data_IF_689430050449
#
_entry.id   IF_689430050449
#
_cell.length_a   1.000
_cell.length_b   1.000
_cell.length_c   1.000
_cell.angle_alpha   90.00
_cell.angle_beta   90.00
_cell.angle_gamma   90.00
#
_symmetry.space_group_name_H-M   'P 1'
#
loop_
_entity.id
_entity.type
_entity.pdbx_description
1 polymer ?
#
# COMPACT_ATOMS: atom_id res chain seq x y z
N UNK A 1 76.53 15.01 36.11
CA UNK A 1 76.51 13.52 35.93
C UNK A 1 75.67 13.13 37.11
N UNK A 2 75.08 12.48 37.58
CA UNK A 2 74.33 12.37 38.97
C UNK A 2 72.80 12.75 39.17
N UNK A 3 72.10 12.66 38.64
CA UNK A 3 70.89 11.61 38.85
C UNK A 3 70.27 11.70 40.69
N UNK A 4 69.20 12.27 40.35
CA UNK A 4 68.08 12.34 41.62
C UNK A 4 67.11 11.22 41.50
N UNK A 5 67.16 10.36 42.39
CA UNK A 5 65.90 9.68 42.00
C UNK A 5 65.05 10.65 43.51
N UNK A 6 63.66 9.96 42.85
CA UNK A 6 62.07 10.37 43.70
C UNK A 6 61.38 9.18 43.58
N UNK A 7 61.06 8.93 44.78
CA UNK A 7 60.03 7.91 44.60
C UNK A 7 58.96 7.81 44.56
N UNK A 8 57.90 7.65 43.55
CA UNK A 8 57.02 6.96 42.66
C UNK A 8 55.87 6.80 43.97
N UNK A 9 54.97 7.56 44.39
CA UNK A 9 54.14 6.89 45.41
C UNK A 9 52.56 6.53 44.04
N UNK A 10 52.10 5.81 44.28
CA UNK A 10 50.79 5.44 43.68
C UNK A 10 49.95 5.48 44.48
N UNK A 11 49.33 6.35 44.09
CA UNK A 11 47.52 7.21 44.56
C UNK A 11 46.56 6.80 43.62
N UNK A 12 45.85 5.13 43.68
CA UNK A 12 44.78 5.09 43.22
C UNK A 12 43.47 5.53 43.42
N UNK A 13 43.09 6.36 42.34
CA UNK A 13 41.89 6.98 42.59
C UNK A 13 40.98 6.69 41.57
N UNK A 14 40.09 5.48 42.31
CA UNK A 14 39.31 5.06 41.29
C UNK A 14 37.81 6.40 40.83
N UNK A 15 38.09 6.63 39.67
CA UNK A 15 37.36 7.61 38.58
C UNK A 15 35.77 6.84 38.61
N UNK A 16 34.65 7.14 39.77
CA UNK A 16 33.73 6.58 39.07
C UNK A 16 33.08 7.66 37.70
N UNK A 17 33.14 7.09 36.60
CA UNK A 17 32.61 7.46 35.39
C UNK A 17 30.84 7.52 35.55
N UNK A 18 30.47 8.40 35.94
CA UNK A 18 29.16 8.70 35.98
C UNK A 18 28.67 8.91 34.51
N UNK A 19 28.27 7.93 33.83
CA UNK A 19 27.81 7.89 32.44
C UNK A 19 25.92 8.60 32.78
N UNK A 20 26.44 10.31 32.42
CA UNK A 20 24.60 10.91 32.36
C UNK A 20 24.25 10.12 31.20
N UNK A 21 23.32 9.46 31.12
CA UNK A 21 22.18 9.01 30.12
C UNK A 21 21.73 10.06 29.80
N UNK A 22 22.21 10.57 28.78
CA UNK A 22 21.43 12.00 28.08
C UNK A 22 20.01 11.29 27.46
N UNK A 23 18.94 11.04 27.90
CA UNK A 23 17.54 11.07 27.50
C UNK A 23 18.00 11.61 25.90
N UNK A 24 18.39 11.24 25.08
CA UNK A 24 18.20 11.98 23.73
C UNK A 24 16.92 11.65 23.84
N UNK A 25 15.92 12.55 23.92
CA UNK A 25 14.33 12.97 23.69
C UNK A 25 15.00 12.72 21.99
N UNK A 26 13.27 11.84 21.70
CA UNK A 26 13.38 10.87 20.64
C UNK A 26 12.92 12.79 19.78
N UNK A 27 13.55 12.71 18.65
CA UNK A 27 13.40 14.11 17.33
C UNK A 27 11.98 13.75 17.05
N UNK A 28 11.05 15.09 18.24
CA UNK A 28 9.87 14.27 17.94
C UNK A 28 9.24 14.73 16.50
N UNK A 29 7.99 14.36 16.35
CA UNK A 29 7.27 14.25 15.08
C UNK A 29 8.01 15.43 14.08
N UNK A 30 8.28 15.44 12.92
CA UNK A 30 8.45 16.10 12.00
C UNK A 30 7.65 16.67 11.56
N UNK A 31 7.10 18.57 12.02
CA UNK A 31 5.54 18.95 11.86
C UNK A 31 6.09 19.70 10.01
N UNK A 32 5.22 19.14 9.28
CA UNK A 32 5.36 19.87 7.82
C UNK A 32 4.57 20.80 7.59
N UNK A 33 4.67 22.21 7.48
CA UNK A 33 3.78 23.28 7.84
C UNK A 33 3.17 24.05 5.99
N UNK A 34 4.38 23.71 5.74
CA UNK A 34 4.56 24.75 3.91
C UNK A 34 4.90 23.89 2.92
N UNK A 35 4.07 23.96 1.88
CA UNK A 35 4.75 23.44 0.82
C UNK A 35 6.28 23.09 0.27
N UNK A 36 6.12 21.98 -0.57
CA UNK A 36 7.04 21.31 -0.91
C UNK A 36 7.76 22.13 -2.54
N UNK A 37 8.55 23.22 -2.55
CA UNK A 37 8.65 23.71 -3.65
C UNK A 37 10.38 23.46 -3.94
N UNK A 38 11.08 22.83 -3.50
CA UNK A 38 12.45 22.15 -3.83
C UNK A 38 12.36 20.73 -3.93
N UNK A 39 13.30 20.03 -4.36
CA UNK A 39 13.29 18.36 -4.09
C UNK A 39 13.73 18.33 -2.69
N UNK A 40 12.79 17.17 -2.17
CA UNK A 40 12.80 17.07 -0.61
C UNK A 40 12.50 15.30 -0.36
N UNK A 41 13.47 15.00 0.41
CA UNK A 41 13.89 13.66 0.78
C UNK A 41 13.51 13.55 2.21
N UNK A 42 11.97 12.39 2.42
CA UNK A 42 11.47 12.41 4.13
C UNK A 42 12.15 11.02 4.29
N UNK A 43 13.25 11.01 4.93
CA UNK A 43 14.11 10.07 5.62
C UNK A 43 13.02 9.51 6.72
N UNK A 44 13.47 7.87 7.47
CA UNK A 44 13.27 7.42 8.17
C UNK A 44 13.87 7.83 9.68
N UNK A 45 14.55 8.93 9.99
CA UNK A 45 15.09 9.40 10.70
C UNK A 45 14.53 10.44 11.20
N UNK A 46 13.48 11.12 10.06
CA UNK A 46 12.74 12.26 10.44
C UNK A 46 11.54 12.02 10.61
N UNK A 47 11.00 10.40 10.62
CA UNK A 47 9.69 10.16 11.19
C UNK A 47 9.64 9.90 12.37
N UNK A 48 8.11 10.42 12.54
CA UNK A 48 6.79 10.20 12.08
C UNK A 48 7.06 11.72 11.41
N UNK A 49 6.46 12.24 10.10
CA UNK A 49 6.42 13.45 9.66
C UNK A 49 4.78 13.58 9.68
N UNK A 50 4.44 15.16 10.07
CA UNK A 50 2.99 15.35 10.77
C UNK A 50 2.79 16.85 9.83
N UNK A 51 1.86 16.02 8.92
CA UNK A 51 1.18 17.40 7.85
C UNK A 51 0.43 18.03 8.48
N UNK A 52 0.00 19.57 9.33
CA UNK A 52 -0.45 20.41 9.49
C UNK A 52 -1.56 20.80 9.33
N UNK A 53 -2.44 21.94 9.73
CA UNK A 53 -3.23 22.79 8.92
C UNK A 53 -3.89 22.12 7.53
N UNK A 54 -3.97 23.06 6.31
CA UNK A 54 -5.28 22.35 5.48
C UNK A 54 -3.91 21.27 4.72
N UNK A 55 -3.28 21.46 5.14
CA UNK A 55 -2.46 20.22 4.32
C UNK A 55 -0.76 20.92 3.51
N UNK A 56 -0.34 20.04 2.67
CA UNK A 56 0.29 20.57 1.57
C UNK A 56 0.62 20.35 -0.07
N UNK A 57 1.19 21.36 -0.34
CA UNK A 57 1.40 21.32 -2.00
C UNK A 57 2.74 20.58 -2.29
N UNK A 58 2.59 19.58 -3.11
CA UNK A 58 4.25 19.25 -3.33
C UNK A 58 4.14 19.77 -5.05
N UNK A 59 5.25 20.91 -4.66
CA UNK A 59 4.80 21.74 -6.40
C UNK A 59 6.76 21.14 -6.72
N UNK A 60 7.51 20.36 -6.53
CA UNK A 60 8.48 19.98 -6.47
C UNK A 60 8.64 18.43 -6.00
N UNK A 61 9.82 17.60 -6.79
CA UNK A 61 9.93 16.36 -6.03
C UNK A 61 9.79 15.93 -4.93
N UNK A 62 8.77 15.31 -4.60
CA UNK A 62 9.03 14.95 -2.59
C UNK A 62 9.09 13.21 -2.99
N UNK A 63 10.02 12.43 -2.70
CA UNK A 63 10.69 11.13 -2.45
C UNK A 63 10.59 10.84 -0.78
N UNK A 64 9.75 9.58 -0.58
CA UNK A 64 9.61 9.14 0.63
C UNK A 64 10.19 7.92 1.17
N UNK A 65 11.50 7.52 2.01
CA UNK A 65 12.13 6.10 1.77
C UNK A 65 11.03 5.71 2.50
N UNK A 66 11.73 4.27 2.56
CA UNK A 66 10.82 2.90 3.25
C UNK A 66 10.91 3.44 4.40
N UNK A 67 9.59 2.64 5.26
CA UNK A 67 9.29 2.58 6.48
C UNK A 67 8.70 4.11 7.28
N UNK A 68 8.73 5.13 6.44
CA UNK A 68 8.36 6.56 7.08
C UNK A 68 6.79 6.33 7.38
N UNK A 69 6.30 7.07 8.46
CA UNK A 69 5.13 7.62 8.77
C UNK A 69 4.85 8.52 8.44
N UNK A 70 3.39 8.81 7.71
CA UNK A 70 3.22 10.27 7.41
C UNK A 70 1.82 10.28 8.18
N UNK A 71 1.71 11.39 9.13
CA UNK A 71 0.38 11.44 9.64
C UNK A 71 0.23 12.92 9.27
N UNK A 72 -1.74 12.93 9.00
CA UNK A 72 -2.51 13.75 8.70
C UNK A 72 -2.75 14.53 10.15
N UNK A 73 -2.90 16.13 10.83
CA UNK A 73 -3.21 15.97 12.08
C UNK A 73 -4.58 17.41 11.73
N UNK A 74 -5.17 16.57 12.10
CA UNK A 74 -6.78 17.36 11.52
C UNK A 74 -7.81 17.85 12.32
N UNK A 75 -7.88 19.16 12.28
CA UNK A 75 -9.08 19.70 13.39
C UNK A 75 -9.90 20.01 12.23
N UNK A 76 -11.15 20.67 12.90
CA UNK A 76 -12.93 20.62 12.25
C UNK A 76 -12.97 21.38 11.12
N UNK A 77 -11.63 21.99 10.87
CA UNK A 77 -11.92 22.94 10.31
C UNK A 77 -10.74 23.11 9.20
N UNK A 78 -10.11 22.35 9.22
CA UNK A 78 -8.42 21.52 8.33
C UNK A 78 -9.27 20.43 7.01
N UNK A 79 -8.22 20.60 6.06
CA UNK A 79 -8.56 20.13 4.85
C UNK A 79 -7.21 18.96 4.68
N UNK A 80 -6.29 18.61 5.55
CA UNK A 80 -5.18 17.98 5.67
C UNK A 80 -5.26 17.10 4.71
N UNK A 81 -4.32 17.43 3.74
CA UNK A 81 -4.26 16.88 2.27
C UNK A 81 -2.56 16.97 1.95
N UNK A 82 -2.62 15.70 0.99
CA UNK A 82 -1.14 16.29 0.42
C UNK A 82 -1.88 16.45 -1.35
N UNK A 83 -1.42 17.49 -1.36
CA UNK A 83 -1.76 18.01 -3.07
C UNK A 83 -0.79 17.60 -3.73
N UNK A 84 -0.17 16.66 -5.16
CA UNK A 84 0.72 16.36 -5.58
C UNK A 84 0.65 16.84 -6.82
N UNK A 85 1.40 18.31 -7.62
CA UNK A 85 1.54 19.18 -7.99
C UNK A 85 1.98 19.05 -9.27
N UNK A 86 3.66 18.24 -8.70
CA UNK A 86 4.58 17.64 -9.46
C UNK A 86 5.07 16.29 -9.41
N UNK A 87 5.48 16.38 -8.46
CA UNK A 87 5.89 14.32 -8.24
C UNK A 87 5.89 13.62 -7.19
N UNK A 88 5.91 12.42 -6.74
CA UNK A 88 5.24 11.96 -5.67
C UNK A 88 6.52 10.62 -5.87
N UNK A 89 7.35 10.27 -4.99
CA UNK A 89 7.87 8.62 -5.22
C UNK A 89 8.02 8.27 -3.59
N UNK A 90 6.81 7.31 -3.45
CA UNK A 90 6.47 6.44 -2.12
C UNK A 90 7.07 5.30 -2.41
N UNK A 91 8.09 4.85 -2.25
CA UNK A 91 8.67 3.03 -2.68
C UNK A 91 9.19 2.31 -1.16
N UNK A 92 8.37 1.95 -0.46
CA UNK A 92 8.61 0.93 0.67
C UNK A 92 8.80 -0.63 0.05
N UNK A 93 8.88 -1.48 1.19
CA UNK A 93 8.71 -2.71 0.88
C UNK A 93 8.19 -3.70 1.58
N UNK A 94 8.15 -4.96 1.70
CA UNK A 94 7.34 -5.63 2.67
C UNK A 94 7.74 -5.66 3.92
N UNK A 95 8.92 -5.46 4.57
CA UNK A 95 9.22 -5.18 5.99
C UNK A 95 9.27 -4.05 6.61
N UNK A 96 9.43 -2.60 5.32
CA UNK A 96 9.73 -1.62 5.92
C UNK A 96 8.49 -0.60 4.56
N UNK A 97 7.35 -0.88 4.86
CA UNK A 97 6.18 -0.46 4.37
C UNK A 97 5.98 1.14 4.67
N UNK A 98 5.53 2.11 3.85
CA UNK A 98 4.87 3.83 4.11
C UNK A 98 3.89 3.83 4.34
N UNK A 99 3.69 4.32 5.98
CA UNK A 99 2.27 4.68 6.08
C UNK A 99 2.03 6.14 6.14
N UNK A 100 0.73 6.08 5.91
CA UNK A 100 -0.20 7.39 5.93
C UNK A 100 -1.57 7.51 6.26
N UNK A 101 -1.33 8.07 7.71
CA UNK A 101 -2.72 7.52 8.46
C UNK A 101 -2.98 8.76 9.58
N UNK A 102 -3.88 8.61 10.13
CA UNK A 102 -4.39 10.06 11.05
C UNK A 102 -3.44 10.17 12.35
N UNK A 103 -3.36 11.43 12.26
CA UNK A 103 -2.75 11.84 13.93
C UNK A 103 -2.45 10.69 15.32
N UNK A 104 -4.10 10.55 14.95
CA UNK A 104 -4.64 9.49 16.09
C UNK A 104 -3.87 8.13 15.75
N UNK A 105 -3.63 8.04 15.33
CA UNK A 105 -3.23 6.71 14.89
C UNK A 105 -1.92 5.72 15.60
N UNK A 106 -1.82 5.65 16.82
CA UNK A 106 -0.87 5.55 17.84
C UNK A 106 0.17 4.09 17.44
N UNK A 107 -0.58 3.09 16.76
CA UNK A 107 0.19 2.03 16.13
C UNK A 107 1.17 1.87 14.98
N UNK A 108 1.29 3.59 14.51
CA UNK A 108 2.32 3.83 13.97
C UNK A 108 3.50 4.99 14.62
N UNK A 109 4.66 4.97 14.80
CA UNK A 109 5.26 6.24 14.74
C UNK A 109 4.86 7.18 16.42
N UNK A 110 4.10 5.97 17.13
CA UNK A 110 3.33 6.78 18.22
C UNK A 110 2.58 7.72 18.45
N UNK A 111 2.01 8.17 20.01
CA UNK A 111 0.99 9.06 20.06
C UNK A 111 1.47 10.17 19.88
N UNK A 112 1.26 11.07 18.22
CA UNK A 112 2.17 12.34 17.94
C UNK A 112 1.49 13.57 18.32
N UNK A 113 0.19 13.08 18.97
CA UNK A 113 -1.31 14.62 19.22
C UNK A 113 -1.06 14.59 21.07
N UNK A 114 0.10 13.55 21.49
CA UNK A 114 -0.14 13.46 22.88
C UNK A 114 -0.92 13.66 24.04
N UNK A 115 -2.52 12.65 23.31
CA UNK A 115 -3.66 12.52 24.27
C UNK A 115 -3.73 11.08 24.67
N UNK A 116 -2.23 10.27 24.93
CA UNK A 116 -2.25 8.94 25.07
C UNK A 116 -3.41 8.40 24.21
N UNK A 117 -4.28 6.75 24.30
CA UNK A 117 -5.17 6.12 24.41
C UNK A 117 -6.43 6.79 24.37
N UNK A 118 -6.38 8.34 24.32
CA UNK A 118 -7.66 8.54 24.77
C UNK A 118 -8.22 8.92 23.05
N UNK A 119 -7.79 8.90 21.99
CA UNK A 119 -8.73 8.85 20.24
C UNK A 119 -7.74 8.35 20.14
N UNK A 120 -8.97 7.24 19.03
CA UNK A 120 -8.45 6.61 17.55
C UNK A 120 -8.56 6.74 16.41
N UNK A 121 -7.76 6.27 15.29
CA UNK A 121 -8.05 6.29 14.14
C UNK A 121 -9.18 6.08 13.49
N UNK A 122 -9.99 7.16 12.97
CA UNK A 122 -11.39 6.76 12.23
C UNK A 122 -11.12 7.16 10.61
N UNK A 123 -12.27 6.74 10.07
CA UNK A 123 -12.38 7.40 8.83
C UNK A 123 -12.89 8.46 8.40
N UNK A 124 -12.23 9.36 7.35
CA UNK A 124 -12.54 10.77 7.53
C UNK A 124 -11.80 11.35 8.76
N UNK A 125 -10.38 11.20 9.24
CA UNK A 125 -9.79 11.90 10.10
C UNK A 125 -8.46 13.06 8.92
N UNK A 126 -8.60 12.45 7.81
CA UNK A 126 -8.33 13.72 7.13
C UNK A 126 -8.53 13.25 5.32
N UNK A 127 -8.38 14.11 4.28
CA UNK A 127 -8.68 14.52 2.87
C UNK A 127 -8.68 13.06 2.28
N UNK A 128 -6.96 13.45 1.27
CA UNK A 128 -6.96 12.59 0.85
C UNK A 128 -4.85 13.07 0.17
N UNK A 129 -4.51 12.39 -0.68
CA UNK A 129 -3.32 12.07 -1.13
C UNK A 129 -4.31 12.23 -2.38
N UNK A 130 -4.07 13.82 -3.28
CA UNK A 130 -4.55 14.12 -4.08
C UNK A 130 -3.48 14.54 -5.09
N UNK A 131 -3.76 14.01 -6.71
CA UNK A 131 -2.42 13.98 -7.76
C UNK A 131 -3.76 14.67 -8.85
N UNK A 132 -3.22 16.28 -8.81
CA UNK A 132 -3.57 17.04 -10.26
C UNK A 132 -3.24 16.40 -11.33
N UNK A 133 -3.81 17.58 -12.36
CA UNK A 133 -3.68 17.02 -13.58
C UNK A 133 -1.97 17.31 -13.97
N UNK A 134 -1.87 16.34 -14.68
CA UNK A 134 0.19 16.52 -15.33
C UNK A 134 1.11 15.98 -14.15
N UNK A 135 0.31 16.03 -12.99
CA UNK A 135 1.42 15.23 -12.11
C UNK A 135 1.97 13.86 -12.43
N UNK A 136 2.85 13.35 -11.39
CA UNK A 136 3.52 11.88 -11.53
C UNK A 136 3.60 11.42 -10.12
N UNK A 137 3.03 9.78 -9.95
CA UNK A 137 3.22 9.49 -8.80
C UNK A 137 3.59 8.05 -8.82
N UNK A 138 4.34 7.51 -8.17
CA UNK A 138 4.64 5.74 -7.65
C UNK A 138 4.10 6.11 -6.07
N UNK A 139 3.27 4.73 -5.93
CA UNK A 139 3.11 3.97 -4.50
C UNK A 139 3.03 2.65 -4.21
N UNK A 140 4.30 2.51 -3.62
CA UNK A 140 4.50 0.88 -3.81
C UNK A 140 5.12 0.40 -2.25
N UNK A 141 4.24 -0.54 -1.97
CA UNK A 141 4.65 -0.92 -0.37
C UNK A 141 4.15 -0.10 0.30
N UNK A 142 3.06 0.81 0.30
CA UNK A 142 2.22 1.54 1.37
C UNK A 142 0.95 0.88 1.72
N UNK A 143 1.02 1.63 2.97
CA UNK A 143 -0.58 1.59 3.57
C UNK A 143 -1.29 3.20 3.79
N UNK A 144 -2.33 2.99 3.22
CA UNK A 144 -2.79 4.42 3.12
C UNK A 144 -4.55 3.70 4.04
N UNK A 145 -4.79 4.70 4.86
CA UNK A 145 -5.47 4.78 6.03
C UNK A 145 -6.77 6.15 6.27
N UNK A 146 -7.54 6.12 7.03
CA UNK A 146 -8.68 6.43 7.54
C UNK A 146 -8.47 7.82 6.52
N UNK A 147 -8.23 8.03 5.28
CA UNK A 147 -8.94 9.30 4.52
C UNK A 147 -10.38 9.46 4.59
N UNK A 148 -10.76 10.37 3.69
CA UNK A 148 -11.81 10.83 3.31
C UNK A 148 -12.86 11.65 4.04
N UNK A 149 -12.87 12.93 4.80
CA UNK A 149 -13.90 12.90 5.60
C UNK A 149 -15.63 13.20 5.04
N UNK A 150 -15.51 13.63 3.71
CA UNK A 150 -16.89 13.63 2.80
C UNK A 150 -16.49 13.43 1.14
N UNK A 151 -18.19 13.27 0.68
CA UNK A 151 -17.80 13.07 -0.29
C UNK A 151 -17.45 14.31 -1.75
N UNK A 152 -17.16 14.95 -0.33
CA UNK A 152 -16.69 16.66 -1.62
C UNK A 152 -14.88 16.28 -1.49
N UNK A 153 -14.17 15.19 -1.11
CA UNK A 153 -13.17 14.80 -1.02
C UNK A 153 -13.14 13.61 -2.11
N UNK A 154 -13.90 12.97 -2.79
CA UNK A 154 -13.56 11.59 -3.59
C UNK A 154 -13.41 10.61 -2.88
N UNK A 155 -11.97 10.30 -2.98
CA UNK A 155 -11.10 9.53 -2.59
C UNK A 155 -9.73 9.51 -1.99
N UNK A 156 -9.29 9.00 -0.60
CA UNK A 156 -8.52 8.51 0.00
C UNK A 156 -7.11 8.82 -0.89
N UNK A 157 -6.92 8.03 -2.01
CA UNK A 157 -6.07 8.01 -3.03
C UNK A 157 -6.91 9.13 -3.97
N UNK A 158 -6.75 10.41 -4.58
CA UNK A 158 -7.56 10.87 -5.45
C UNK A 158 -6.69 10.72 -6.69
N UNK A 159 -6.54 10.85 -7.76
CA UNK A 159 -5.86 11.08 -9.10
C UNK A 159 -6.86 11.56 -10.48
N UNK A 160 -6.62 12.90 -10.80
CA UNK A 160 -7.35 13.35 -11.65
C UNK A 160 -6.54 14.15 -12.94
N UNK A 161 -6.98 13.79 -13.74
CA UNK A 161 -6.36 14.18 -15.29
C UNK A 161 -4.76 14.08 -15.55
N UNK A 162 -4.94 12.70 -15.29
CA UNK A 162 -3.12 12.12 -15.47
C UNK A 162 -3.09 10.62 -15.44
N UNK A 163 -2.09 10.27 -16.57
CA UNK A 163 -1.62 8.53 -16.62
C UNK A 163 -0.61 8.47 -15.59
N UNK A 164 0.22 9.09 -15.26
CA UNK A 164 1.65 8.85 -14.66
C UNK A 164 1.46 8.71 -13.43
N UNK A 165 0.54 7.81 -12.72
CA UNK A 165 0.68 7.25 -11.45
C UNK A 165 0.79 5.75 -11.74
N UNK A 166 1.03 5.49 -10.54
CA UNK A 166 1.11 3.71 -10.14
C UNK A 166 0.76 3.45 -8.76
N UNK A 167 -0.11 2.57 -8.46
CA UNK A 167 -0.24 2.37 -7.02
C UNK A 167 -0.20 0.80 -7.44
N UNK A 168 0.81 0.34 -6.72
CA UNK A 168 1.08 -1.16 -6.50
C UNK A 168 1.56 -1.59 -5.02
N UNK A 169 1.02 -2.91 -4.77
CA UNK A 169 1.49 -3.62 -3.49
C UNK A 169 1.26 -3.29 -2.68
N UNK A 170 0.05 -2.35 -2.08
CA UNK A 170 -0.38 -1.31 -1.29
C UNK A 170 -1.30 -1.65 -0.72
N UNK A 171 -1.90 -0.79 0.27
CA UNK A 171 -3.17 -1.46 1.14
C UNK A 171 -3.54 0.05 1.18
N UNK A 172 -4.98 -0.27 0.63
CA UNK A 172 -6.00 1.22 0.50
C UNK A 172 -7.21 0.97 1.51
N UNK A 173 -7.04 1.16 2.94
CA UNK A 173 -8.13 0.21 3.58
C UNK A 173 -8.26 2.22 4.84
N UNK A 174 -10.35 1.50 5.02
CA UNK A 174 -10.73 2.24 6.09
C UNK A 174 -11.25 3.83 5.62
N UNK A 175 -11.22 4.20 4.52
CA UNK A 175 -11.84 5.62 3.76
C UNK A 175 -12.89 5.86 4.35
N UNK A 176 -13.25 7.21 4.72
CA UNK A 176 -14.84 7.35 4.88
C UNK A 176 -15.70 7.72 3.22
N UNK A 177 -15.04 7.48 2.56
CA UNK A 177 -15.42 7.27 0.97
C UNK A 177 -14.61 6.47 0.20
N UNK A 178 -14.45 6.74 -1.05
CA UNK A 178 -13.59 5.93 -1.93
C UNK A 178 -12.28 5.53 -1.45
N UNK A 179 -12.19 3.98 -1.68
CA UNK A 179 -10.28 4.05 -1.42
C UNK A 179 -9.33 5.10 -2.52
N UNK A 180 -9.88 4.44 -4.08
CA UNK A 180 -9.01 5.28 -4.94
C UNK A 180 -10.40 5.46 -5.79
N UNK A 181 -10.20 6.70 -6.23
CA UNK A 181 -10.46 7.90 -7.08
C UNK A 181 -10.04 8.07 -8.64
N UNK A 182 -10.52 7.86 -9.20
CA UNK A 182 -9.95 8.24 -10.70
C UNK A 182 -10.90 8.97 -11.59
N UNK A 183 -10.31 9.97 -11.98
CA UNK A 183 -11.45 11.15 -12.49
C UNK A 183 -10.29 11.13 -14.34
N UNK A 184 -11.08 10.75 -15.36
CA UNK A 184 -10.40 10.95 -16.54
C UNK A 184 -8.50 10.35 -16.81
N UNK A 185 -8.83 9.02 -15.98
CA UNK A 185 -7.17 8.92 -15.79
C UNK A 185 -7.12 7.41 -15.85
N UNK A 186 -6.42 6.72 -16.46
CA UNK A 186 -5.80 5.08 -17.02
C UNK A 186 -4.54 4.90 -15.98
N UNK A 187 -4.16 5.47 -14.62
CA UNK A 187 -3.20 5.07 -14.25
C UNK A 187 -3.52 3.81 -13.66
N UNK A 188 -2.05 3.37 -13.48
CA UNK A 188 -1.90 2.18 -13.02
C UNK A 188 -2.25 1.45 -11.57
N UNK A 189 -3.53 0.40 -11.22
CA UNK A 189 -3.81 -0.08 -9.87
C UNK A 189 -3.28 -1.31 -9.94
N UNK A 190 -2.56 -2.14 -9.45
CA UNK A 190 -2.18 -3.71 -9.54
C UNK A 190 -1.71 -4.13 -7.70
N UNK A 191 -2.15 -5.10 -8.34
CA UNK A 191 -1.15 -6.23 -6.81
C UNK A 191 -1.60 -5.30 -5.12
N UNK A 192 -3.02 -4.53 -5.47
CA UNK A 192 -3.08 -3.87 -3.91
C UNK A 192 -4.02 -4.57 -2.73
N UNK A 193 -4.51 -4.46 -2.04
CA UNK A 193 -5.06 -5.03 -0.95
C UNK A 193 -6.12 -3.66 -0.78
N UNK A 194 -7.37 -3.80 -0.98
CA UNK A 194 -7.96 -2.07 -1.06
C UNK A 194 -9.71 -2.94 -0.01
N UNK A 195 -9.75 -2.28 0.93
CA UNK A 195 -10.67 -3.20 1.87
C UNK A 195 -11.37 -2.10 3.21
N UNK A 196 -12.29 -2.00 3.64
CA UNK A 196 -13.04 -1.67 4.58
C UNK A 196 -13.19 -0.56 4.44
N UNK A 197 -13.29 0.04 2.95
CA UNK A 197 -13.59 1.37 2.76
C UNK A 197 -15.12 1.33 1.99
N UNK A 198 -15.82 2.67 2.06
CA UNK A 198 -16.99 2.60 1.83
C UNK A 198 -17.32 2.19 0.15
N UNK A 199 -16.52 2.96 -0.53
CA UNK A 199 -16.27 1.99 -2.17
C UNK A 199 -14.91 2.02 -2.32
N UNK A 200 -14.26 0.40 -2.85
CA UNK A 200 -12.51 -0.01 -3.17
C UNK A 200 -12.29 1.57 -4.23
N UNK A 201 -12.97 0.74 -5.49
CA UNK A 201 -11.97 1.65 -6.53
C UNK A 201 -13.29 2.47 -7.32
N UNK A 202 -13.66 4.13 -7.52
CA UNK A 202 -14.53 4.59 -8.52
C UNK A 202 -13.46 5.37 -9.62
N UNK A 203 -14.15 4.91 -10.84
CA UNK A 203 -13.33 5.41 -11.98
C UNK A 203 -14.84 6.29 -12.18
N UNK A 204 -13.97 7.90 -12.64
CA UNK A 204 -14.85 9.07 -13.23
C UNK A 204 -14.34 9.86 -14.86
N UNK A 205 -15.35 9.78 -15.25
CA UNK A 205 -14.99 10.66 -16.66
C UNK A 205 -15.54 9.70 -17.74
N UNK A 206 -14.04 9.77 -19.18
CA UNK A 206 -14.21 9.44 -20.25
C UNK A 206 -13.13 8.53 -20.44
N UNK A 207 -12.31 8.15 -19.70
CA UNK A 207 -11.50 7.57 -19.58
C UNK A 207 -11.52 6.03 -19.78
N UNK A 208 -10.97 4.85 -20.31
CA UNK A 208 -10.82 3.64 -20.09
C UNK A 208 -9.47 3.48 -18.67
N UNK A 209 -9.36 2.67 -18.20
CA UNK A 209 -8.39 2.14 -17.72
C UNK A 209 -8.21 0.50 -17.11
N UNK A 210 -7.50 0.23 -16.91
CA UNK A 210 -7.23 -1.33 -16.12
C UNK A 210 -6.59 -1.58 -14.63
N UNK A 211 -7.44 -2.65 -13.87
CA UNK A 211 -7.31 -2.63 -12.84
C UNK A 211 -6.81 -3.91 -12.99
N UNK A 212 -6.04 -4.79 -12.29
CA UNK A 212 -5.52 -6.57 -12.15
C UNK A 212 -5.03 -6.50 -10.88
N UNK A 213 -5.14 -8.24 -10.43
CA UNK A 213 -4.52 -8.84 -9.50
C UNK A 213 -4.88 -8.07 -8.45
N UNK A 214 -6.03 -7.18 -7.75
CA UNK A 214 -6.07 -6.83 -7.02
C UNK A 214 -6.78 -7.75 -6.21
N UNK A 215 -6.71 -7.87 -4.68
CA UNK A 215 -7.87 -8.23 -3.86
C UNK A 215 -8.97 -6.53 -3.24
N UNK A 216 -9.70 -7.19 -3.15
CA UNK A 216 -11.34 -6.27 -3.43
C UNK A 216 -12.07 -6.71 -2.22
N UNK A 217 -12.22 -6.62 -0.75
CA UNK A 217 -12.99 -7.34 -0.57
C UNK A 217 -13.47 -6.22 0.72
N UNK A 218 -14.53 -6.51 1.47
CA UNK A 218 -15.19 -6.20 2.64
C UNK A 218 -15.39 -4.53 2.57
N UNK A 219 -15.30 -3.57 1.07
CA UNK A 219 -16.37 -2.60 0.99
C UNK A 219 -17.42 -2.25 1.16
N UNK A 220 -17.98 -1.16 1.61
CA UNK A 220 -19.37 -1.39 1.94
C UNK A 220 -20.44 -1.46 1.16
N UNK A 221 -20.22 -0.35 0.23
CA UNK A 221 -21.09 -0.30 -0.84
C UNK A 221 -20.64 -0.92 -2.01
N UNK A 222 -19.36 -1.04 -2.85
CA UNK A 222 -19.19 -1.72 -3.88
C UNK A 222 -17.31 -1.58 -3.92
N UNK A 223 -17.15 -2.89 -4.85
CA UNK A 223 -15.68 -2.85 -5.44
C UNK A 223 -15.27 -2.09 -5.75
N UNK A 224 -15.99 -2.24 -7.04
CA UNK A 224 -15.64 -0.99 -7.69
C UNK A 224 -17.08 -0.85 -8.82
N UNK A 225 -16.55 0.50 -9.20
CA UNK A 225 -17.53 1.30 -10.08
C UNK A 225 -17.45 2.13 -10.97
N UNK A 226 -17.79 2.82 -11.68
CA UNK A 226 -18.17 3.78 -12.90
C UNK A 226 -19.41 4.94 -12.02
N UNK A 227 -18.35 6.30 -11.62
CA UNK A 227 -19.08 7.34 -11.16
C UNK A 227 -19.33 8.15 -12.34
N UNK A 228 -20.50 7.93 -12.77
CA UNK A 228 -21.10 8.60 -14.08
C UNK A 228 -22.16 7.45 -14.82
N UNK A 229 -22.32 7.95 -15.92
CA UNK A 229 -22.98 6.94 -16.88
C UNK A 229 -21.45 6.90 -18.01
N UNK A 230 -21.47 5.21 -17.96
CA UNK A 230 -20.40 4.62 -18.28
C UNK A 230 -20.89 5.15 -19.86
N UNK A 231 -19.16 5.35 -21.03
CA UNK A 231 -19.10 5.69 -21.74
C UNK A 231 -19.12 4.27 -23.18
N UNK A 232 -18.50 3.44 -22.58
CA UNK A 232 -18.66 1.55 -22.87
C UNK A 232 -18.49 0.53 -21.54
N UNK A 233 -19.31 -0.96 -21.88
CA UNK A 233 -19.67 -1.69 -20.89
C UNK A 233 -18.09 -2.05 -20.50
N UNK A 234 -17.22 -1.58 -21.00
CA UNK A 234 -15.85 -1.65 -20.50
C UNK A 234 -14.76 -0.69 -20.20
N UNK A 235 -15.29 0.44 -19.83
CA UNK A 235 -15.18 1.65 -19.39
C UNK A 235 -13.85 0.99 -18.14
N UNK A 236 -13.95 0.31 -17.36
CA UNK A 236 -13.39 -0.54 -16.54
C UNK A 236 -12.62 -1.70 -16.82
N UNK A 237 -11.60 -2.11 -16.85
CA UNK A 237 -10.90 -3.46 -17.34
C UNK A 237 -10.80 -3.84 -15.74
N UNK A 238 -11.44 -4.30 -14.97
CA UNK A 238 -11.50 -4.75 -13.57
C UNK A 238 -11.50 -6.18 -13.34
N UNK A 239 -10.56 -7.10 -14.65
CA UNK A 239 -10.35 -8.82 -14.59
C UNK A 239 -9.16 -8.92 -13.95
N UNK A 240 -9.42 -10.53 -13.41
CA UNK A 240 -7.67 -10.50 -13.06
C UNK A 240 -7.87 -10.22 -11.62
N UNK A 241 -9.02 -9.38 -10.85
CA UNK A 241 -9.12 -9.34 -9.32
C UNK A 241 -9.96 -10.32 -8.85
N UNK A 242 -9.76 -10.03 -7.23
CA UNK A 242 -10.36 -11.23 -6.58
C UNK A 242 -11.37 -10.12 -5.57
N UNK A 243 -12.92 -10.86 -5.39
CA UNK A 243 -13.66 -9.69 -5.65
C UNK A 243 -14.18 -10.26 -3.65
N UNK A 244 -13.62 -10.88 -3.11
CA UNK A 244 -14.01 -11.44 -1.63
C UNK A 244 -14.72 -12.80 -1.92
N UNK A 245 -15.05 -13.11 -2.76
CA UNK A 245 -15.66 -14.50 -2.99
C UNK A 245 -15.56 -15.31 -4.25
N UNK A 246 -15.52 -16.54 -3.84
CA UNK A 246 -14.86 -17.71 -5.37
C UNK A 246 -16.23 -17.34 -6.42
N UNK A 247 -17.50 -17.10 -6.10
CA UNK A 247 -18.79 -16.64 -6.86
C UNK A 247 -17.96 -15.56 -7.55
N UNK A 248 -17.58 -14.65 -7.35
CA UNK A 248 -17.13 -13.32 -8.21
C UNK A 248 -18.04 -12.17 -7.39
N UNK A 249 -17.64 -10.95 -8.20
CA UNK A 249 -18.53 -9.70 -7.83
C UNK A 249 -19.91 -9.92 -7.97
N UNK A 250 -20.56 -9.42 -6.97
CA UNK A 250 -21.74 -9.63 -7.34
C UNK A 250 -22.25 -8.11 -8.26
N UNK A 251 -22.90 -8.32 -9.64
CA UNK A 251 -23.23 -7.26 -10.35
C UNK A 251 -24.63 -6.09 -9.84
N UNK A 252 -24.35 -5.16 -9.56
CA UNK A 252 -25.14 -4.39 -9.12
C UNK A 252 -25.52 -3.35 -10.13
N UNK A 253 -26.95 -3.71 -11.16
CA UNK A 253 -27.62 -3.62 -12.26
C UNK A 253 -27.66 -1.82 -11.74
N UNK A 254 -27.44 -1.20 -13.01
CA UNK A 254 -27.75 0.34 -12.66
C UNK A 254 -28.94 0.75 -13.93
N UNK A 255 -28.95 1.78 -13.62
CA UNK A 255 -30.07 2.52 -14.78
C UNK A 255 -30.41 2.21 -15.58
N UNK A 256 -28.96 1.67 -16.53
CA UNK A 256 -29.10 1.48 -18.47
C UNK A 256 -28.01 0.11 -18.85
N UNK A 257 -27.82 -0.58 -18.06
CA UNK A 257 -28.04 -1.93 -18.36
C UNK A 257 -28.73 -2.68 -19.62
N UNK A 258 -27.39 -2.86 -20.23
CA UNK A 258 -27.78 -4.00 -21.42
C UNK A 258 -27.58 -5.59 -20.62
N UNK A 259 -28.56 -6.24 -20.67
CA UNK A 259 -28.69 -7.68 -19.85
C UNK A 259 -27.56 -8.75 -20.95
N UNK A 260 -26.98 -9.57 -20.26
CA UNK A 260 -26.54 -10.87 -20.36
C UNK A 260 -25.33 -11.32 -19.93
N UNK A 261 -24.45 -10.68 -18.88
CA UNK A 261 -23.52 -11.21 -18.50
C UNK A 261 -23.32 -10.73 -16.86
N UNK A 262 -24.81 -10.54 -16.08
CA UNK A 262 -24.45 -10.39 -14.95
C UNK A 262 -24.28 -11.37 -14.22
N UNK A 263 -23.26 -11.22 -12.75
CA UNK A 263 -23.14 -12.19 -12.06
C UNK A 263 -23.66 -11.86 -10.66
N UNK A 264 -24.95 -11.82 -10.94
CA UNK A 264 -26.30 -11.52 -9.64
C UNK A 264 -26.01 -12.74 -8.52
N UNK A 265 -25.78 -13.69 -8.57
CA UNK A 265 -25.49 -14.77 -7.83
C UNK A 265 -23.96 -14.18 -6.89
N UNK A 266 -22.97 -13.20 -7.26
CA UNK A 266 -21.84 -13.39 -6.98
C UNK A 266 -22.26 -12.64 -5.48
N UNK A 267 -21.45 -13.58 -4.89
CA UNK A 267 -21.47 -12.49 -3.33
C UNK A 267 -20.43 -11.98 -2.89
N UNK A 268 -19.21 -11.97 -3.54
CA UNK A 268 -18.14 -10.83 -3.53
C UNK A 268 -18.65 -9.10 -3.31
N UNK A 269 -17.68 -8.27 -3.12
CA UNK A 269 -18.00 -7.04 -3.23
C UNK A 269 -18.59 -6.40 -4.77
N UNK A 270 -19.42 -5.88 -4.63
CA UNK A 270 -19.91 -5.45 -6.40
C UNK A 270 -19.42 -4.84 -7.01
N UNK A 271 -19.87 -4.73 -8.12
CA UNK A 271 -19.28 -3.84 -9.39
C UNK A 271 -20.88 -3.11 -10.50
N UNK A 272 -20.70 -2.51 -11.08
CA UNK A 272 -21.64 -1.46 -11.86
C UNK A 272 -21.77 -1.54 -13.25
N UNK A 273 -22.47 -1.11 -14.10
CA UNK A 273 -22.62 -0.49 -15.37
C UNK A 273 -20.71 -0.24 -15.95
N UNK A 274 -20.21 -0.70 -16.76
CA UNK A 274 -19.27 0.01 -17.73
C UNK A 274 -18.06 -0.69 -16.40
N UNK A 275 -18.09 -1.71 -15.49
CA UNK A 275 -17.16 -2.61 -14.98
C UNK A 275 -16.89 -3.77 -15.49
N UNK A 276 -15.34 -4.25 -16.71
CA UNK A 276 -15.41 -5.36 -16.75
C UNK A 276 -15.13 -6.25 -15.70
N UNK A 277 -15.51 -7.38 -15.59
CA UNK A 277 -14.51 -8.03 -14.01
C UNK A 277 -14.16 -9.67 -14.54
N UNK A 278 -15.04 -10.30 -15.70
CA UNK A 278 -14.77 -11.77 -16.04
C UNK A 278 -13.39 -11.99 -17.26
N UNK A 279 -12.98 -12.96 -16.87
CA UNK A 279 -12.97 -13.24 -15.65
C UNK A 279 -12.32 -12.40 -14.47
N UNK A 280 -12.50 -13.26 -13.02
CA UNK A 280 -12.23 -13.15 -11.92
C UNK A 280 -11.47 -13.87 -11.19
N UNK A 281 -10.57 -13.77 -10.41
CA UNK A 281 -9.62 -14.91 -9.42
C UNK A 281 -10.09 -15.58 -8.70
N UNK A 282 -10.26 -16.87 -8.90
CA UNK A 282 -10.94 -17.79 -8.04
C UNK A 282 -10.54 -18.70 -6.86
N UNK A 283 -9.29 -17.32 -6.53
CA UNK A 283 -8.21 -17.38 -5.32
C UNK A 283 -7.95 -16.55 -4.64
N UNK A 284 -8.05 -15.86 -3.61
CA UNK A 284 -7.49 -14.97 -2.74
C UNK A 284 -5.95 -14.77 -3.35
N UNK A 285 -5.26 -13.45 -3.47
CA UNK A 285 -4.12 -13.35 -3.89
C UNK A 285 -3.11 -13.21 -2.43
N UNK A 286 -3.99 -12.98 -1.08
CA UNK A 286 -3.43 -12.48 0.17
C UNK A 286 -3.70 -13.96 1.22
N UNK A 287 -4.34 -15.09 0.32
CA UNK A 287 -3.90 -16.04 1.44
C UNK A 287 -3.12 -16.41 1.02
N UNK A 288 -1.94 -17.26 1.78
CA UNK A 288 -0.74 -18.01 2.05
C UNK A 288 -0.99 -19.40 1.34
N UNK A 289 -0.53 -19.22 0.16
CA UNK A 289 -0.38 -20.58 -0.18
C UNK A 289 0.42 -21.51 0.86
N UNK A 290 -0.84 -22.31 1.34
CA UNK A 290 -0.67 -23.52 1.94
C UNK A 290 0.17 -24.08 1.32
N UNK A 291 1.90 -24.10 2.14
CA UNK A 291 2.90 -24.51 1.65
C UNK A 291 2.01 -26.23 1.62
N UNK A 292 1.76 -26.89 0.69
CA UNK A 292 1.58 -28.25 0.87
C UNK A 292 2.14 -29.35 1.30
N UNK A 293 0.96 -29.80 2.07
CA UNK A 293 1.68 -30.37 3.71
C UNK A 293 1.63 -31.99 3.34
N UNK A 294 1.18 -32.87 2.82
CA UNK A 294 1.40 -34.16 2.32
C UNK A 294 1.58 -34.47 0.59
N UNK A 295 2.16 -34.89 0.19
CA UNK A 295 2.33 -35.62 -1.30
C UNK A 295 2.87 -34.45 -2.10
N UNK A 296 3.82 -33.29 -1.95
CA UNK A 296 4.07 -32.35 -3.07
C UNK A 296 4.91 -32.64 -4.06
N UNK A 297 3.91 -32.98 -5.43
CA UNK A 297 4.66 -33.01 -6.78
C UNK A 297 5.12 -31.46 -7.58
N UNK A 298 6.32 -31.22 -7.45
CA UNK A 298 6.38 -29.93 -8.19
C UNK A 298 6.10 -29.87 -9.31
N UNK A 299 5.38 -29.11 -10.20
CA UNK A 299 5.14 -28.99 -11.81
C UNK A 299 6.44 -29.27 -12.15
N UNK A 300 7.25 -30.32 -13.04
CA UNK A 300 8.36 -29.98 -13.81
C UNK A 300 7.51 -29.64 -15.18
N UNK A 301 8.78 -28.73 -16.10
CA UNK A 301 8.26 -28.27 -17.08
C UNK A 301 9.46 -29.28 -17.75
N UNK A 302 8.72 -29.75 -19.00
CA UNK A 302 9.53 -30.34 -19.72
C UNK A 302 9.98 -29.49 -21.18
N UNK A 303 11.37 -28.90 -20.80
CA UNK A 303 11.50 -28.32 -22.15
C UNK A 303 12.32 -28.53 -23.30
N UNK A 304 11.94 -29.08 -24.71
CA UNK A 304 12.50 -30.40 -25.43
C UNK A 304 13.71 -29.53 -25.79
N UNK A 305 14.91 -29.75 -26.20
CA UNK A 305 16.42 -29.27 -26.32
C UNK A 305 17.07 -28.36 -25.40
N UNK A 306 16.54 -28.28 -24.02
CA UNK A 306 17.82 -27.91 -23.10
C UNK A 306 17.63 -28.84 -21.99
N UNK A 307 19.07 -29.27 -21.92
CA UNK A 307 19.33 -30.34 -20.91
C UNK A 307 19.10 -29.45 -19.58
N UNK A 308 17.96 -30.04 -19.36
CA UNK A 308 17.65 -29.14 -17.70
C UNK A 308 18.76 -30.03 -16.82
N UNK A 309 18.67 -29.59 -15.69
CA UNK A 309 19.01 -29.86 -14.24
C UNK A 309 18.90 -31.51 -14.01
N UNK A 310 19.90 -32.46 -13.91
CA UNK A 310 19.32 -33.63 -13.55
C UNK A 310 19.33 -33.49 -11.86
N UNK A 311 17.80 -34.93 -11.55
CA UNK A 311 17.68 -35.39 -10.91
C UNK A 311 18.59 -35.88 -9.97
N UNK A 312 19.44 -36.12 -8.66
CA UNK A 312 19.86 -37.31 -8.40
C UNK A 312 18.99 -37.76 -7.28
N UNK A 313 19.03 -39.06 -7.09
CA UNK A 313 18.55 -39.32 -6.02
C UNK A 313 19.67 -40.62 -5.43
N UNK A 314 19.75 -40.18 -4.22
CA UNK A 314 21.04 -40.32 -3.29
C UNK A 314 20.61 -42.37 -3.11
N UNK A 315 21.37 -43.06 -3.29
CA UNK A 315 21.45 -44.36 -2.55
C UNK A 315 22.09 -44.90 -1.62
N UNK A 316 21.37 -44.73 -0.22
CA UNK A 316 22.02 -45.29 1.09
C UNK A 316 22.60 -46.67 0.85
N UNK A 317 22.49 -47.85 -0.29
CA UNK A 317 23.67 -48.92 0.05
C UNK A 317 24.66 -48.83 -0.60
N UNK A 318 24.68 -48.04 -1.85
CA UNK A 318 25.66 -48.26 -2.80
C UNK A 318 26.63 -46.49 -2.38
N UNK A 319 25.85 -45.44 -1.30
CA UNK A 319 26.59 -44.28 -1.15
C UNK A 319 26.98 -43.42 -2.66
N UNK A 320 26.05 -43.56 -3.24
CA UNK A 320 26.44 -43.09 -4.76
C UNK A 320 25.05 -42.36 -5.31
N UNK A 321 25.18 -41.45 -5.81
CA UNK A 321 24.00 -40.53 -6.74
C UNK A 321 23.45 -41.43 -7.63
N UNK A 322 22.97 -41.52 -7.85
CA UNK A 322 22.02 -42.39 -9.57
C UNK A 322 21.28 -41.29 -10.29
N UNK A 323 22.09 -41.68 -11.59
CA UNK A 323 20.43 -40.66 -12.35
C UNK A 323 19.73 -41.06 -13.16
N UNK A 324 18.48 -41.15 -12.18
CA UNK A 324 17.26 -41.73 -12.50
C UNK A 324 16.45 -40.68 -13.37
N UNK A 325 15.85 -41.05 -14.37
CA UNK A 325 14.74 -40.45 -14.86
C UNK A 325 13.83 -40.68 -14.69
N UNK A 326 12.90 -40.11 -14.17
CA UNK A 326 10.89 -40.80 -13.37
C UNK A 326 10.49 -41.19 -14.39
N UNK A 327 10.35 -42.30 -13.58
CA UNK A 327 9.73 -43.48 -14.08
C UNK A 327 8.09 -42.98 -14.05
N UNK A 328 7.46 -42.43 -15.36
CA UNK A 328 5.71 -42.25 -14.63
C UNK A 328 4.75 -43.65 -14.22
N UNK A 329 4.60 -43.14 -12.90
CA UNK A 329 3.40 -44.11 -12.63
C UNK A 329 2.16 -44.21 -13.54
N UNK A 330 1.73 -45.24 -13.91
CA UNK A 330 1.12 -45.69 -14.68
C UNK A 330 -0.45 -46.09 -14.06
#
# INVERSE_FOLDING_TARGET
MQRFQKILFFCGGLGLSFFIAQTVRAAGPTEIKSDITTETVWTKEGSPYVIKSDGIKVNALLTIEPGVVVKFDYSYNSRAKLEINSELIAIGNENERIIFTSIRDDSFGGDTNLDGDITIPKSGDWNSIHFTPGSRGVIDYATVSYGVRSRTVWGEITIIGTNNVSIRNSEIKNSGYYGIFLYNSSSIIENNIISNNKTGISLGGNKKAVMRNNFIAGNVECGALISGIPISLDQLDARDNWWGDVSGPYYKRGLYGYVNEDNLEGKGNCVNDGVLFNPWLQKSPVDEDVACQENCHSNVLFLPGIKASRLYKYDSETDKDLDELWVPNW
#
